data_IF_087986968348
#
_entry.id   IF_087986968348
#
_cell.length_a   1.000
_cell.length_b   1.000
_cell.length_c   1.000
_cell.angle_alpha   90.00
_cell.angle_beta   90.00
_cell.angle_gamma   90.00
#
_symmetry.space_group_name_H-M   'P 1'
#
loop_
_entity.id
_entity.type
_entity.pdbx_description
1 polymer ?
#
# COMPACT_ATOMS: atom_id res chain seq x y z
N UNK A 1 -3.25 -3.49 42.37
CA UNK A 1 -3.76 -4.06 40.72
C UNK A 1 -3.52 -2.45 40.29
N UNK A 2 -2.73 -1.94 39.76
CA UNK A 2 -2.61 -0.84 38.83
C UNK A 2 -1.68 -0.55 37.74
N UNK A 3 -1.64 -1.37 37.13
CA UNK A 3 -0.36 -1.51 35.66
C UNK A 3 -1.23 -2.49 34.52
N UNK A 4 -1.77 -1.67 33.93
CA UNK A 4 -2.89 -2.30 32.67
C UNK A 4 -3.21 -1.09 32.04
N UNK A 5 -2.71 0.29 32.09
CA UNK A 5 -3.62 1.21 30.94
C UNK A 5 -1.84 1.69 30.25
N UNK A 6 -0.83 1.27 30.56
CA UNK A 6 0.32 1.90 29.63
C UNK A 6 0.94 1.45 28.12
N UNK A 7 -0.18 1.08 27.41
CA UNK A 7 0.31 0.53 25.80
C UNK A 7 -0.88 0.61 25.06
N UNK A 8 -1.60 1.62 24.79
CA UNK A 8 -1.93 2.47 23.99
C UNK A 8 -1.84 3.34 22.76
N UNK A 9 -0.50 4.13 23.32
CA UNK A 9 0.26 5.33 22.53
C UNK A 9 1.13 5.47 22.05
N UNK A 10 1.19 4.48 20.57
CA UNK A 10 2.52 4.69 19.48
C UNK A 10 1.12 4.32 18.41
N UNK A 11 0.43 4.93 17.93
CA UNK A 11 0.14 5.37 16.80
C UNK A 11 0.76 6.68 16.17
N UNK A 12 1.59 6.78 15.42
CA UNK A 12 1.35 8.38 14.61
C UNK A 12 -0.09 8.80 14.05
N UNK A 13 -0.21 10.15 14.74
CA UNK A 13 -1.23 11.14 14.40
C UNK A 13 -0.94 11.44 13.36
N UNK A 14 -1.44 11.14 12.41
CA UNK A 14 -1.77 12.36 11.19
C UNK A 14 -2.82 13.74 12.62
N UNK A 15 -1.38 14.50 11.97
CA UNK A 15 -1.73 16.15 12.35
C UNK A 15 -2.19 16.59 10.93
N UNK A 16 -3.73 15.96 10.65
CA UNK A 16 -4.33 16.72 9.68
C UNK A 16 -5.35 18.39 10.13
N UNK A 17 -4.44 19.21 9.83
CA UNK A 17 -4.90 20.17 9.63
C UNK A 17 -5.90 20.82 9.27
N UNK A 18 -6.92 20.91 9.42
CA UNK A 18 -8.46 21.47 9.19
C UNK A 18 -8.03 22.29 8.14
N UNK A 19 -8.31 21.94 6.46
CA UNK A 19 -9.37 22.59 5.29
C UNK A 19 -10.69 22.33 5.09
N UNK A 20 -11.47 22.46 5.11
CA UNK A 20 -12.89 22.38 4.77
C UNK A 20 -12.86 22.20 3.26
N UNK A 21 -12.21 20.93 2.48
CA UNK A 21 -12.19 20.62 0.96
C UNK A 21 -12.47 19.30 0.91
N UNK A 22 -13.10 18.85 -0.12
CA UNK A 22 -13.62 17.10 -0.24
C UNK A 22 -12.46 16.36 0.31
N UNK A 23 -12.81 15.43 0.95
CA UNK A 23 -11.71 14.04 1.85
C UNK A 23 -10.19 14.22 0.65
N UNK A 24 -10.83 14.03 -0.46
CA UNK A 24 -9.62 14.14 -1.54
C UNK A 24 -10.16 15.17 -2.74
N UNK A 25 -8.91 15.99 -2.90
CA UNK A 25 -8.96 17.07 -3.47
C UNK A 25 -8.21 17.10 -4.90
N UNK A 26 -9.18 17.57 -5.37
CA UNK A 26 -8.86 16.83 -7.68
C UNK A 26 -7.26 16.76 -7.36
N UNK A 27 -6.58 17.98 -6.96
CA UNK A 27 -5.19 18.75 -7.03
C UNK A 27 -4.06 17.26 -6.62
N UNK A 28 -4.32 16.99 -5.79
CA UNK A 28 -4.22 16.54 -4.49
C UNK A 28 -3.94 14.87 -5.58
N UNK A 29 -5.08 14.34 -5.65
CA UNK A 29 -5.38 12.87 -6.35
C UNK A 29 -4.57 13.08 -7.86
N UNK A 30 -4.87 14.43 -8.52
CA UNK A 30 -4.05 14.08 -9.58
C UNK A 30 -2.51 13.96 -9.57
N UNK A 31 -1.64 14.64 -8.58
CA UNK A 31 -0.29 14.80 -8.17
C UNK A 31 -0.41 13.47 -7.77
N UNK A 32 -0.91 12.78 -6.70
CA UNK A 32 -0.47 11.49 -6.05
C UNK A 32 -0.33 10.43 -7.51
N UNK A 33 -1.73 10.69 -8.31
CA UNK A 33 -1.46 9.26 -9.12
C UNK A 33 -0.23 9.85 -10.22
N UNK A 34 -0.22 11.05 -11.18
CA UNK A 34 0.85 11.45 -11.46
C UNK A 34 2.61 10.96 -11.38
N UNK A 35 2.77 11.42 -9.65
CA UNK A 35 3.89 10.38 -9.19
C UNK A 35 3.81 8.79 -9.20
N UNK A 36 2.60 8.40 -8.59
CA UNK A 36 2.81 6.55 -9.42
C UNK A 36 3.15 6.78 -10.29
N UNK A 37 2.25 7.11 -11.62
CA UNK A 37 2.56 6.66 -12.81
C UNK A 37 4.14 6.76 -12.75
N UNK A 38 4.72 8.49 -12.89
CA UNK A 38 5.88 8.24 -13.11
C UNK A 38 7.14 7.55 -12.40
N UNK A 39 7.03 6.68 -10.99
CA UNK A 39 7.55 5.44 -10.48
C UNK A 39 7.25 3.88 -11.17
N UNK A 40 6.07 3.85 -11.85
CA UNK A 40 5.79 2.83 -12.39
C UNK A 40 6.26 2.78 -13.94
N UNK A 41 6.63 4.04 -14.34
CA UNK A 41 7.71 3.87 -15.80
C UNK A 41 8.95 3.76 -15.40
N UNK A 42 9.40 4.23 -13.83
CA UNK A 42 11.03 4.19 -14.08
C UNK A 42 10.68 2.42 -13.53
N UNK A 43 10.01 1.73 -13.19
CA UNK A 43 9.94 0.50 -12.82
C UNK A 43 10.12 -0.53 -13.73
N UNK A 44 11.00 -1.38 -14.21
CA UNK A 44 11.21 -2.19 -15.69
C UNK A 44 9.87 -3.41 -15.60
N UNK A 45 8.80 -2.95 -16.77
CA UNK A 45 8.10 -4.21 -16.62
C UNK A 45 6.71 -3.91 -15.64
N UNK A 46 6.39 -2.56 -15.66
CA UNK A 46 5.32 -1.96 -15.07
C UNK A 46 4.46 -0.75 -16.24
N UNK A 47 5.20 -1.04 -17.18
CA UNK A 47 4.82 0.13 -18.29
C UNK A 47 3.64 0.28 -18.64
N UNK A 48 3.07 -1.21 -18.99
CA UNK A 48 0.91 -0.96 -18.96
C UNK A 48 0.69 -0.63 -17.41
N UNK A 49 0.45 -0.63 -16.39
CA UNK A 49 0.47 -0.34 -15.49
C UNK A 49 0.43 1.45 -15.05
N UNK A 50 1.62 2.33 -15.62
CA UNK A 50 2.14 3.26 -15.83
C UNK A 50 0.94 4.10 -16.29
N UNK A 51 0.61 3.07 -17.65
CA UNK A 51 -0.50 3.37 -18.76
C UNK A 51 -1.86 3.72 -18.77
N UNK A 52 -2.32 2.79 -17.62
CA UNK A 52 -3.42 2.25 -17.06
C UNK A 52 -3.89 3.69 -16.28
N UNK A 53 -2.78 4.26 -15.16
CA UNK A 53 -2.78 5.07 -14.24
C UNK A 53 -3.09 6.80 -15.08
N UNK A 54 -2.36 6.79 -16.18
CA UNK A 54 -2.42 7.73 -17.22
C UNK A 54 -3.85 7.75 -17.40
N UNK A 55 -4.42 7.17 -17.99
CA UNK A 55 -6.08 7.16 -18.29
C UNK A 55 -6.44 7.45 -17.52
N UNK A 56 -6.23 6.60 -15.94
CA UNK A 56 -7.25 7.12 -14.94
C UNK A 56 -7.08 8.75 -14.48
N UNK A 57 -5.97 9.23 -14.74
CA UNK A 57 -5.35 10.98 -14.57
C UNK A 57 -6.13 11.69 -15.57
N UNK A 58 -6.42 10.82 -16.79
CA UNK A 58 -7.17 11.93 -17.51
C UNK A 58 -8.65 12.28 -17.42
N UNK A 59 -9.25 11.28 -16.70
CA UNK A 59 -11.02 10.88 -16.04
C UNK A 59 -11.27 10.84 -14.48
N UNK A 60 -9.90 11.66 -14.07
CA UNK A 60 -10.06 11.78 -12.68
C UNK A 60 -11.01 13.05 -12.28
N UNK A 61 -11.44 13.53 -13.04
CA UNK A 61 -12.76 14.39 -12.54
C UNK A 61 -13.63 14.24 -12.61
N UNK A 62 -14.30 13.48 -13.89
CA UNK A 62 -15.00 12.68 -13.49
C UNK A 62 -15.39 11.11 -12.40
N UNK A 63 -14.35 10.67 -13.00
CA UNK A 63 -14.20 9.81 -11.23
C UNK A 63 -14.24 9.87 -10.10
N UNK A 64 -13.99 10.90 -9.78
CA UNK A 64 -14.04 11.73 -8.37
C UNK A 64 -15.06 11.93 -8.07
N UNK A 65 -15.85 11.69 -8.93
CA UNK A 65 -17.61 12.31 -8.95
C UNK A 65 -18.09 10.89 -8.02
N UNK A 66 -17.24 10.01 -7.53
CA UNK A 66 -17.49 8.59 -6.70
C UNK A 66 -16.25 8.15 -6.49
N UNK A 67 -15.10 8.77 -5.39
CA UNK A 67 -13.69 8.45 -4.49
C UNK A 67 -13.83 6.94 -4.35
N UNK A 68 -15.14 6.30 -4.18
CA UNK A 68 -15.14 5.20 -3.56
C UNK A 68 -14.62 4.04 -5.38
N UNK A 69 -15.53 4.23 -6.04
CA UNK A 69 -15.36 3.57 -7.21
C UNK A 69 -14.06 3.59 -7.73
N UNK A 70 -13.18 5.41 -7.53
CA UNK A 70 -11.80 5.17 -8.05
C UNK A 70 -10.49 4.63 -7.22
N UNK A 71 -11.18 4.40 -6.16
CA UNK A 71 -10.16 3.70 -4.88
C UNK A 71 -10.51 2.25 -5.25
N UNK A 72 -11.25 1.83 -5.41
CA UNK A 72 -11.68 0.26 -5.81
C UNK A 72 -11.01 0.09 -7.28
N UNK A 73 -10.81 0.85 -8.04
CA UNK A 73 -10.13 0.84 -9.38
C UNK A 73 -8.96 0.70 -9.42
N UNK A 74 -8.42 1.47 -8.50
CA UNK A 74 -7.38 1.77 -8.12
C UNK A 74 -6.58 0.68 -6.90
N UNK A 75 -6.92 -0.12 -5.74
CA UNK A 75 -6.68 -1.32 -5.57
C UNK A 75 -6.66 -2.32 -6.19
N UNK A 76 -7.40 -2.59 -6.87
CA UNK A 76 -7.62 -3.47 -8.05
C UNK A 76 -6.30 -3.29 -9.01
N UNK A 77 -5.80 -2.16 -9.49
CA UNK A 77 -4.15 -2.14 -10.34
C UNK A 77 -3.18 -2.60 -9.31
N UNK A 78 -3.67 -2.29 -7.82
CA UNK A 78 -2.40 -2.52 -7.02
C UNK A 78 -2.17 -3.88 -6.54
N UNK A 79 -3.77 -4.89 -6.72
CA UNK A 79 -3.52 -6.34 -6.78
C UNK A 79 -2.82 -7.11 -8.15
N UNK A 80 -3.13 -6.50 -9.23
CA UNK A 80 -2.43 -6.91 -10.19
C UNK A 80 -0.83 -6.65 -9.88
N UNK A 81 -0.51 -5.07 -9.80
CA UNK A 81 0.56 -4.84 -9.86
C UNK A 81 1.47 -6.11 -8.58
N UNK A 82 1.21 -6.23 -7.95
CA UNK A 82 1.40 -7.05 -6.69
C UNK A 82 1.54 -8.44 -6.66
N UNK A 83 0.19 -8.76 -7.79
CA UNK A 83 0.91 -10.39 -8.38
C UNK A 83 2.21 -10.61 -9.33
N UNK A 84 1.93 -9.55 -10.09
CA UNK A 84 2.72 -9.45 -11.49
C UNK A 84 4.43 -9.74 -10.45
N UNK A 85 4.92 -8.80 -9.18
CA UNK A 85 5.91 -8.21 -8.81
C UNK A 85 6.22 -10.15 -7.85
N UNK A 86 5.04 -10.44 -7.76
CA UNK A 86 5.45 -11.79 -6.93
C UNK A 86 5.86 -12.96 -7.83
N UNK A 87 5.36 -13.14 -8.94
CA UNK A 87 5.71 -13.94 -9.91
C UNK A 87 7.43 -13.65 -10.27
N UNK A 88 7.84 -12.24 -10.31
CA UNK A 88 9.36 -11.86 -10.52
C UNK A 88 10.15 -12.77 -9.46
N UNK A 89 9.60 -12.90 -8.06
CA UNK A 89 10.26 -13.16 -6.66
C UNK A 89 11.34 -14.61 -7.60
N UNK A 90 12.54 -14.10 -7.06
CA UNK A 90 13.51 -15.67 -6.83
C UNK A 90 12.94 -16.09 -5.56
N UNK A 91 13.23 -17.84 -5.91
CA UNK A 91 13.59 -18.99 -4.34
C UNK A 91 14.20 -17.96 -2.94
N UNK A 92 15.57 -17.36 -3.43
CA UNK A 92 16.37 -16.69 -2.91
C UNK A 92 15.59 -15.73 -2.12
N UNK A 93 15.03 -14.82 -2.84
CA UNK A 93 13.96 -13.96 -1.87
C UNK A 93 13.06 -13.89 -1.70
N UNK A 94 12.10 -15.18 -1.31
CA UNK A 94 11.22 -15.87 -0.71
C UNK A 94 11.60 -16.34 0.16
N UNK A 95 12.62 -16.71 0.41
CA UNK A 95 13.71 -17.23 1.45
C UNK A 95 14.22 -16.25 2.55
N UNK A 96 14.54 -15.22 1.73
CA UNK A 96 14.99 -13.72 2.42
C UNK A 96 13.79 -13.50 3.57
N UNK A 97 12.74 -13.00 2.66
CA UNK A 97 11.73 -12.60 2.96
C UNK A 97 11.13 -13.57 4.56
N UNK A 98 10.74 -14.98 4.42
CA UNK A 98 10.66 -15.65 5.27
C UNK A 98 11.32 -15.42 6.65
N UNK A 99 12.69 -15.21 6.56
CA UNK A 99 13.76 -15.20 7.50
C UNK A 99 13.20 -14.06 8.22
N UNK A 100 13.44 -13.23 7.47
CA UNK A 100 13.00 -11.51 8.02
C UNK A 100 12.03 -11.77 8.76
N UNK A 101 10.89 -12.03 8.16
CA UNK A 101 9.68 -11.93 8.68
C UNK A 101 9.80 -13.17 10.13
N UNK A 102 10.18 -14.06 10.14
CA UNK A 102 10.65 -15.30 11.26
C UNK A 102 11.28 -14.26 12.49
N UNK A 103 12.51 -13.37 11.84
CA UNK A 103 12.92 -12.69 13.19
C UNK A 103 11.95 -12.25 13.58
N UNK A 104 11.04 -11.33 13.14
CA UNK A 104 10.47 -10.30 13.61
C UNK A 104 9.23 -10.18 13.85
N UNK A 105 8.76 -11.94 14.11
CA UNK A 105 7.58 -12.43 14.60
C UNK A 105 7.77 -12.90 16.00
N UNK A 106 9.48 -13.38 15.94
CA UNK A 106 9.98 -14.26 17.42
C UNK A 106 9.38 -13.62 18.67
N UNK A 107 9.16 -12.22 18.73
CA UNK A 107 8.65 -11.61 19.84
C UNK A 107 7.55 -11.63 20.11
N UNK A 108 6.47 -11.74 19.33
CA UNK A 108 4.95 -11.81 19.35
C UNK A 108 4.46 -13.05 18.86
N UNK A 109 5.29 -14.41 18.87
CA UNK A 109 4.71 -15.93 18.32
C UNK A 109 4.08 -16.22 19.77
N UNK A 110 4.54 -15.79 21.02
CA UNK A 110 4.25 -16.57 22.82
C UNK A 110 2.66 -15.29 22.59
N UNK A 111 1.94 -14.29 22.16
CA UNK A 111 1.26 -13.52 22.38
C UNK A 111 -0.13 -13.48 20.92
N UNK A 112 0.09 -14.54 20.33
CA UNK A 112 -0.73 -14.11 19.41
C UNK A 112 -1.32 -15.28 18.86
N UNK A 113 -2.46 -15.56 18.52
CA UNK A 113 -2.95 -16.75 17.74
C UNK A 113 -2.62 -16.68 16.38
N UNK A 114 -2.82 -18.37 15.71
CA UNK A 114 -2.20 -18.83 14.71
C UNK A 114 -2.54 -18.05 13.63
N UNK A 115 -4.05 -17.66 13.67
CA UNK A 115 -4.89 -16.98 12.70
C UNK A 115 -4.47 -15.16 12.34
N UNK A 116 -3.96 -14.77 13.51
CA UNK A 116 -3.52 -13.66 13.69
C UNK A 116 -1.91 -13.27 13.36
N UNK A 117 -1.11 -14.25 13.47
CA UNK A 117 0.35 -14.72 12.55
C UNK A 117 -0.38 -14.81 11.68
N UNK A 118 -0.77 -15.53 10.67
CA UNK A 118 -0.93 -15.55 9.14
C UNK A 118 -1.60 -14.39 8.43
N UNK A 119 -2.22 -13.75 9.43
CA UNK A 119 -2.47 -12.46 8.91
C UNK A 119 -1.37 -10.92 8.34
N UNK A 120 -1.04 -11.14 9.73
CA UNK A 120 0.34 -10.50 9.79
C UNK A 120 1.23 -10.65 8.88
N UNK A 121 1.64 -12.04 8.51
CA UNK A 121 2.38 -12.91 7.63
C UNK A 121 2.20 -11.99 6.21
N UNK A 122 0.78 -12.19 5.92
CA UNK A 122 0.16 -11.71 4.75
C UNK A 122 0.78 -10.57 4.55
N UNK A 123 0.43 -9.48 5.05
CA UNK A 123 0.48 -8.10 5.40
C UNK A 123 1.65 -7.57 5.05
N UNK A 124 2.93 -8.66 5.98
CA UNK A 124 4.42 -8.40 5.60
C UNK A 124 4.47 -9.13 4.36
N UNK A 125 4.64 -9.88 3.64
CA UNK A 125 4.75 -10.14 2.54
C UNK A 125 4.61 -8.76 1.16
N UNK A 126 3.36 -8.73 1.80
CA UNK A 126 2.18 -7.65 0.44
C UNK A 126 3.76 -6.51 0.37
N UNK A 127 3.54 -5.72 1.74
CA UNK A 127 4.34 -4.71 1.71
C UNK A 127 5.61 -4.98 1.19
N UNK A 128 6.72 -6.05 1.69
CA UNK A 128 8.22 -6.55 1.34
C UNK A 128 8.00 -6.59 -0.79
N UNK A 129 7.25 -7.44 -1.16
CA UNK A 129 6.55 -7.66 -2.71
C UNK A 129 6.39 -5.92 -3.14
N UNK A 130 6.39 -4.79 -2.60
CA UNK A 130 5.99 -3.81 -3.06
C UNK A 130 7.29 -2.89 -2.83
N UNK A 131 7.79 -3.25 -2.31
CA UNK A 131 9.38 -2.60 -1.17
C UNK A 131 10.63 -2.90 -2.67
N UNK A 132 10.60 -4.14 -2.44
CA UNK A 132 11.81 -4.92 -3.30
C UNK A 132 11.59 -4.30 -4.85
N UNK A 133 10.37 -4.15 -5.10
CA UNK A 133 9.75 -3.66 -6.83
C UNK A 133 10.05 -2.21 -6.84
N UNK A 134 10.29 -1.68 -5.35
CA UNK A 134 9.48 -0.01 -5.37
C UNK A 134 8.50 0.73 -6.12
N UNK A 135 7.64 -0.37 -6.18
CA UNK A 135 6.10 -0.09 -6.42
C UNK A 135 5.76 0.97 -5.47
N UNK A 136 4.82 2.18 -6.22
CA UNK A 136 4.33 2.99 -5.40
C UNK A 136 2.95 2.42 -4.87
N UNK A 137 2.15 3.03 -4.01
CA UNK A 137 0.50 2.94 -3.65
C UNK A 137 -0.12 3.92 -4.41
N UNK A 138 -1.49 2.96 -5.21
CA UNK A 138 -2.25 3.86 -5.48
C UNK A 138 -3.71 4.39 -5.16
N UNK A 139 -4.10 3.43 -3.93
CA UNK A 139 -5.39 3.87 -2.54
C UNK A 139 -4.81 5.27 -2.32
N UNK A 140 -6.19 5.81 -3.01
CA UNK A 140 -6.68 7.22 -2.27
C UNK A 140 -6.33 7.20 -0.68
N UNK A 141 -6.17 5.99 0.11
CA UNK A 141 -5.81 6.31 1.75
C UNK A 141 -4.50 7.03 1.41
N UNK A 142 -3.39 6.64 0.45
CA UNK A 142 -1.96 7.41 0.93
C UNK A 142 -2.21 8.75 -0.18
N UNK A 143 -2.85 9.40 -0.01
CA UNK A 143 -2.49 10.87 -0.39
C UNK A 143 -2.48 11.57 0.60
N UNK A 144 -1.47 12.18 1.14
CA UNK A 144 -0.67 13.15 1.86
C UNK A 144 -0.96 14.52 1.79
#
# INVERSE_FOLDING_TARGET
>A
MKEAEAMANTLPSPAHSRAQGSPFPLESVRAHLERAAAALRAAPGFEDFADSVSDLIERVEDLLSDPQELDQRLTALEDKMAALARTRLSDDDLFRMRRDLDSQLQPYRSKMSADQLARLEKSFLDRKVYELNGLPRLSLFYIQ
#
